data_IF_721657405295
#
_entry.id   IF_721657405295
#
_cell.length_a   1.000
_cell.length_b   1.000
_cell.length_c   1.000
_cell.angle_alpha   90.00
_cell.angle_beta   90.00
_cell.angle_gamma   90.00
#
_symmetry.space_group_name_H-M   'P 1'
#
loop_
_entity.id
_entity.type
_entity.pdbx_description
1 polymer ?
#
# COMPACT_ATOMS: atom_id res chain seq x y z
N UNK A 1 -2.27 -7.79 -10.60
CA UNK A 1 -3.83 -7.91 -10.66
C UNK A 1 -5.05 -8.14 -9.54
N UNK A 2 -5.45 -6.81 -9.29
CA UNK A 2 -6.46 -6.10 -8.05
C UNK A 2 -7.34 -5.91 -8.90
N UNK A 3 -7.77 -6.70 -9.98
CA UNK A 3 -9.00 -5.65 -11.13
C UNK A 3 -10.21 -5.36 -10.60
N UNK A 4 -10.36 -6.19 -9.31
CA UNK A 4 -11.68 -5.90 -8.72
C UNK A 4 -11.55 -5.90 -7.55
N UNK A 5 -10.83 -4.90 -6.96
CA UNK A 5 -11.16 -4.39 -5.33
C UNK A 5 -12.54 -3.53 -5.51
N UNK A 6 -13.06 -4.26 -5.16
CA UNK A 6 -14.78 -3.40 -4.81
C UNK A 6 -14.95 -2.30 -4.11
N UNK A 7 -13.93 -2.82 -3.07
CA UNK A 7 -13.72 -1.74 -1.65
C UNK A 7 -12.21 -1.90 -0.94
N UNK A 8 -12.00 -0.71 -0.31
CA UNK A 8 -10.70 -0.51 -0.09
C UNK A 8 -10.79 -1.34 1.11
N UNK A 9 -9.28 -1.94 2.00
CA UNK A 9 -9.20 -2.34 3.02
C UNK A 9 -9.92 -3.79 3.12
N UNK A 10 -10.42 -4.63 1.66
CA UNK A 10 -10.85 -5.79 1.96
C UNK A 10 -10.37 -7.16 2.58
N UNK A 11 -8.83 -6.93 1.92
CA UNK A 11 -7.95 -8.04 2.52
C UNK A 11 -7.54 -7.84 3.62
N UNK A 12 -6.96 -6.43 3.48
CA UNK A 12 -6.59 -5.98 5.01
C UNK A 12 -7.22 -6.14 5.95
N UNK A 13 -8.72 -6.16 6.06
CA UNK A 13 -9.39 -6.81 7.34
C UNK A 13 -9.53 -8.29 7.63
N UNK A 14 -8.89 -9.35 6.77
CA UNK A 14 -8.94 -10.47 6.96
C UNK A 14 -7.33 -10.77 7.99
N UNK A 15 -6.70 -9.52 8.00
CA UNK A 15 -5.37 -10.01 8.15
C UNK A 15 -4.96 -9.41 9.25
N UNK A 16 -5.51 -7.84 9.85
CA UNK A 16 -5.30 -7.17 10.92
C UNK A 16 -6.43 -6.65 11.56
N UNK A 17 -5.88 -6.63 13.04
CA UNK A 17 -7.41 -6.26 13.90
C UNK A 17 -8.34 -5.02 13.80
N UNK A 18 -9.78 -5.27 13.76
CA UNK A 18 -10.62 -4.42 13.63
C UNK A 18 -9.93 -2.87 14.14
N UNK A 19 -9.62 -2.70 15.58
CA UNK A 19 -8.83 -1.50 15.84
C UNK A 19 -7.98 -1.14 15.12
N UNK A 20 -6.77 -1.88 14.62
CA UNK A 20 -5.93 -1.21 13.63
C UNK A 20 -6.61 -0.38 12.15
N UNK A 21 -7.07 -1.16 11.70
CA UNK A 21 -7.76 -1.06 10.94
C UNK A 21 -8.65 0.52 11.05
N UNK A 22 -9.30 0.91 12.52
CA UNK A 22 -10.00 1.80 12.50
C UNK A 22 -8.93 3.03 12.89
N UNK A 23 -7.67 2.96 13.39
CA UNK A 23 -6.71 3.84 13.25
C UNK A 23 -6.17 4.20 11.99
N UNK A 24 -5.77 3.20 11.26
CA UNK A 24 -5.62 3.65 9.93
C UNK A 24 -6.60 4.73 9.01
N UNK A 25 -7.92 4.08 8.84
CA UNK A 25 -8.92 5.31 8.75
C UNK A 25 -9.31 6.44 9.30
N UNK A 26 -8.81 6.47 10.51
CA UNK A 26 -8.89 7.73 11.17
C UNK A 26 -7.33 8.59 11.05
N UNK A 27 -6.47 8.09 10.22
CA UNK A 27 -4.92 8.64 10.41
C UNK A 27 -4.81 9.98 9.25
N UNK A 28 -5.66 9.91 8.56
CA UNK A 28 -5.80 10.54 6.86
C UNK A 28 -5.48 10.34 5.64
N UNK A 29 -5.37 9.06 5.85
CA UNK A 29 -4.92 7.84 4.57
C UNK A 29 -5.72 8.46 3.31
N UNK A 30 -5.04 8.14 2.21
CA UNK A 30 -5.53 8.06 0.71
C UNK A 30 -6.28 6.75 -0.18
N UNK A 31 -6.61 7.05 -0.61
CA UNK A 31 -7.41 5.82 -1.24
C UNK A 31 -5.97 4.43 -1.80
N UNK A 32 -5.00 5.18 -2.04
CA UNK A 32 -3.56 4.22 -2.42
C UNK A 32 -3.10 3.68 -1.08
N UNK A 33 -3.04 4.10 -0.11
CA UNK A 33 -2.58 3.41 1.30
C UNK A 33 -3.35 2.56 1.48
N UNK A 34 -4.75 2.28 1.29
CA UNK A 34 -5.88 1.57 1.36
C UNK A 34 -5.45 0.10 0.29
N UNK A 35 -4.83 0.75 -1.13
CA UNK A 35 -4.56 -0.41 -1.76
C UNK A 35 -3.20 -1.00 -1.17
N UNK A 36 -2.34 -0.44 -0.62
CA UNK A 36 -1.17 -0.54 -0.18
C UNK A 36 -1.11 -2.02 0.66
N UNK A 37 -1.81 -1.41 1.72
CA UNK A 37 -2.26 -2.09 2.35
C UNK A 37 -2.86 -3.90 2.02
N UNK A 38 -3.69 -3.60 1.08
CA UNK A 38 -4.50 -4.81 0.56
C UNK A 38 -4.06 -5.59 -0.08
N UNK A 39 -2.58 -4.95 -1.19
CA UNK A 39 -1.55 -5.31 -1.55
C UNK A 39 -0.61 -6.54 -0.51
N UNK A 40 -0.13 -5.62 0.37
CA UNK A 40 0.74 -6.36 1.76
C UNK A 40 0.41 -7.29 2.45
N UNK A 41 -1.19 -7.50 2.56
CA UNK A 41 -2.48 -8.23 3.23
C UNK A 41 -2.54 -9.67 2.14
N UNK A 42 -2.44 -9.48 0.96
CA UNK A 42 -2.51 -10.35 0.21
C UNK A 42 -1.18 -11.15 -0.20
N UNK A 43 -0.07 -10.69 -0.47
CA UNK A 43 1.28 -11.04 -0.75
C UNK A 43 1.84 -11.49 0.74
N UNK A 44 2.20 -10.52 1.80
CA UNK A 44 2.33 -10.80 3.26
C UNK A 44 2.09 -10.43 4.22
N UNK A 45 0.73 -11.90 4.66
CA UNK A 45 0.35 -11.77 5.30
C UNK A 45 0.28 -11.48 6.92
N UNK A 46 1.61 -12.60 6.94
CA UNK A 46 2.08 -12.92 8.08
C UNK A 46 3.42 -12.04 8.68
N UNK A 47 4.04 -11.30 7.82
CA UNK A 47 4.72 -9.90 8.22
C UNK A 47 3.91 -8.75 8.43
N UNK A 48 2.65 -8.52 7.95
CA UNK A 48 2.07 -7.50 7.83
C UNK A 48 0.90 -7.59 9.19
N UNK A 49 0.65 -9.20 10.09
CA UNK A 49 0.64 -9.08 11.02
C UNK A 49 1.42 -8.98 12.53
N UNK A 50 2.40 -9.09 12.00
CA UNK A 50 3.80 -9.10 12.73
C UNK A 50 4.30 -7.59 12.76
N UNK A 51 4.13 -6.41 11.72
CA UNK A 51 4.45 -5.37 12.42
C UNK A 51 2.95 -4.23 12.95
N UNK A 52 1.91 -4.86 13.10
CA UNK A 52 0.86 -4.59 13.84
C UNK A 52 1.04 -5.14 15.11
N UNK A 53 1.68 -6.34 15.40
CA UNK A 53 2.01 -6.56 16.95
C UNK A 53 2.89 -5.87 17.24
N UNK A 54 3.73 -5.82 16.96
CA UNK A 54 4.78 -5.00 16.91
C UNK A 54 4.95 -3.34 17.62
N UNK A 55 3.98 -2.65 16.44
CA UNK A 55 3.79 -1.62 16.80
C UNK A 55 2.50 -1.08 15.48
N UNK A 56 1.57 -0.17 16.29
CA UNK A 56 0.01 -0.17 14.92
C UNK A 56 0.63 1.55 14.60
N UNK A 57 1.74 2.02 15.71
CA UNK A 57 2.15 3.23 15.43
C UNK A 57 3.00 3.09 13.53
N UNK A 58 3.67 2.04 14.13
CA UNK A 58 5.02 1.89 13.57
C UNK A 58 4.65 0.94 11.80
N UNK A 59 3.17 0.51 11.56
CA UNK A 59 2.19 -0.02 10.42
C UNK A 59 1.95 1.12 9.98
N UNK A 60 1.81 2.45 10.78
CA UNK A 60 0.91 3.65 10.11
C UNK A 60 2.01 4.43 9.57
N UNK A 61 3.45 4.52 10.29
CA UNK A 61 4.02 5.26 9.53
C UNK A 61 4.94 4.59 8.31
N UNK A 62 5.26 3.16 8.05
CA UNK A 62 5.94 2.46 7.29
C UNK A 62 4.79 2.33 6.20
N UNK A 63 3.13 2.59 6.41
CA UNK A 63 2.45 2.52 5.02
C UNK A 63 2.63 3.94 4.67
N UNK A 64 2.84 4.97 5.32
CA UNK A 64 2.69 6.70 5.20
C UNK A 64 4.46 6.92 4.31
N UNK A 65 5.11 6.04 4.54
CA UNK A 65 6.36 6.02 3.74
C UNK A 65 6.36 5.58 2.48
N UNK A 66 5.54 4.14 2.55
CA UNK A 66 5.15 3.48 1.43
C UNK A 66 4.23 4.75 0.45
N UNK A 67 3.03 4.62 0.69
CA UNK A 67 2.41 5.59 -0.24
C UNK A 67 3.44 7.05 -0.46
N UNK A 68 3.93 7.62 0.07
CA UNK A 68 4.97 8.61 -0.51
C UNK A 68 5.77 8.14 -1.72
N UNK A 69 6.46 7.07 -1.45
CA UNK A 69 6.65 6.58 -2.14
C UNK A 69 6.80 6.31 -3.58
N UNK A 70 5.47 5.51 -3.34
CA UNK A 70 4.82 5.45 -4.70
C UNK A 70 3.83 6.42 -5.10
N UNK A 71 3.31 7.35 -4.66
CA UNK A 71 2.59 8.55 -5.30
C UNK A 71 4.22 9.62 -5.94
N UNK A 72 4.97 9.57 -4.76
CA UNK A 72 6.31 10.63 -6.17
C UNK A 72 6.59 9.95 -7.23
N UNK A 73 6.32 8.45 -7.77
CA UNK A 73 7.00 8.39 -8.86
C UNK A 73 5.42 8.27 -9.79
N UNK A 74 4.09 8.00 -9.49
CA UNK A 74 3.19 8.09 -9.88
C UNK A 74 2.48 9.59 -10.26
N UNK A 75 3.58 10.87 -9.69
CA UNK A 75 3.05 11.77 -9.96
C UNK A 75 3.60 12.45 -10.56
N UNK A 76 4.99 11.71 -11.38
CA UNK A 76 6.04 12.38 -11.91
C UNK A 76 6.01 12.20 -13.72
N UNK A 77 6.62 12.74 -14.13
CA UNK A 77 6.46 13.80 -15.70
C UNK A 77 6.14 12.04 -16.63
N UNK A 78 7.72 11.69 -16.29
CA UNK A 78 7.44 9.88 -16.95
C UNK A 78 6.54 8.95 -16.56
N UNK A 79 5.51 9.33 -15.51
CA UNK A 79 4.85 8.24 -14.91
C UNK A 79 3.72 8.69 -16.28
N UNK A 80 3.03 10.10 -16.30
CA UNK A 80 2.18 10.57 -17.10
C UNK A 80 2.46 10.24 -18.73
N UNK A 81 4.04 10.20 -19.13
CA UNK A 81 4.04 9.59 -20.60
C UNK A 81 3.55 8.12 -20.49
N UNK A 82 4.32 7.00 -19.49
CA UNK A 82 3.82 5.75 -19.18
C UNK A 82 2.12 5.64 -19.39
N UNK A 83 1.77 6.22 -18.92
CA UNK A 83 0.28 6.19 -18.62
C UNK A 83 -0.44 6.45 -19.86
N UNK A 84 -0.45 7.44 -20.80
CA UNK A 84 -0.99 8.15 -21.73
C UNK A 84 -0.51 6.87 -23.17
N UNK A 85 0.73 6.08 -22.73
CA UNK A 85 0.73 4.67 -23.43
C UNK A 85 0.21 3.56 -23.15
N UNK A 86 -0.50 3.24 -22.22
CA UNK A 86 -1.53 2.66 -21.63
C UNK A 86 -1.00 1.54 -20.39
N UNK A 87 -0.11 1.91 -20.36
CA UNK A 87 0.62 1.81 -19.05
C UNK A 87 -0.62 1.85 -17.24
N UNK A 88 -0.18 0.63 -16.66
CA UNK A 88 -0.84 0.61 -15.69
C UNK A 88 -0.37 1.33 -14.31
N UNK A 89 -0.49 2.07 -12.82
CA UNK A 89 -0.10 2.33 -12.28
C UNK A 89 1.09 1.39 -11.56
N UNK A 90 0.57 -0.02 -12.10
CA UNK A 90 1.38 -0.91 -11.33
C UNK A 90 2.74 -1.03 -12.39
N UNK A 91 2.35 -1.00 -14.02
CA UNK A 91 3.56 -1.72 -14.42
C UNK A 91 4.16 -0.22 -14.15
N UNK A 92 3.90 1.18 -13.48
CA UNK A 92 4.96 2.52 -13.97
C UNK A 92 5.87 2.10 -12.51
N UNK A 93 5.13 1.57 -11.57
CA UNK A 93 5.45 1.07 -9.89
C UNK A 93 7.07 0.27 -10.55
N UNK A 94 6.40 -0.89 -11.46
CA UNK A 94 7.48 -1.18 -11.28
C UNK A 94 8.56 -1.33 -12.39
N UNK A 95 8.29 -0.08 -13.38
CA UNK A 95 9.14 0.16 -14.30
C UNK A 95 10.68 1.26 -13.63
N UNK A 96 9.74 1.81 -13.18
CA UNK A 96 10.45 2.41 -11.47
C UNK A 96 11.30 1.95 -10.86
N UNK A 97 11.57 0.51 -10.63
CA UNK A 97 12.35 -0.05 -9.51
C UNK A 97 11.79 -0.13 -8.23
N UNK A 98 10.57 0.60 -7.92
CA UNK A 98 10.20 0.71 -6.46
C UNK A 98 9.58 -1.06 -6.13
N UNK A 99 10.04 -1.29 -4.85
CA UNK A 99 10.15 -2.09 -4.23
C UNK A 99 8.33 -1.52 -3.56
N UNK A 100 7.45 -2.49 -3.98
CA UNK A 100 6.06 -2.52 -3.27
C UNK A 100 5.84 -3.66 -2.70
N UNK A 101 6.57 -4.28 -1.58
CA UNK A 101 6.64 -5.55 -0.83
C UNK A 101 6.54 -4.65 0.42
N UNK A 102 6.11 -4.92 1.55
CA UNK A 102 6.28 -4.71 2.95
C UNK A 102 7.98 -5.13 3.15
N UNK A 103 8.33 -3.69 3.88
CA UNK A 103 9.47 -4.65 4.50
C UNK A 103 9.38 -3.74 5.96
N UNK A 104 9.76 -4.57 6.96
CA UNK A 104 10.13 -3.91 8.27
C UNK A 104 11.34 -4.05 8.31
N UNK A 105 11.66 -2.76 8.48
CA UNK A 105 13.22 -2.51 9.12
C UNK A 105 12.75 -2.03 10.59
N UNK A 106 13.80 -3.41 11.53
CA UNK A 106 13.66 -3.54 12.84
C UNK A 106 15.32 -2.83 13.22
#
# INVERSE_FOLDING_TARGET
MLDRQTAPLEIARTVLRPETIREVCNAGFTNSAYLILDRWALNQPDELRRLETLSTLGLIVTLSQQQTREANVLNSDSAWEASRQGMSDWDILQNAGIDTSLKITI
#
